data_IF_307887985011
#
_entry.id   IF_307887985011
#
_cell.length_a   1.000
_cell.length_b   1.000
_cell.length_c   1.000
_cell.angle_alpha   90.00
_cell.angle_beta   90.00
_cell.angle_gamma   90.00
#
_symmetry.space_group_name_H-M   'P 1'
#
loop_
_entity.id
_entity.type
_entity.pdbx_description
1 polymer ?
#
# COMPACT_ATOMS: atom_id res chain seq x y z
N UNK A 1 -6.57 -24.27 -7.12
CA UNK A 1 -6.10 -23.45 -8.52
C UNK A 1 -4.58 -22.93 -8.45
N UNK A 2 -3.94 -22.76 -8.90
CA UNK A 2 -2.81 -21.58 -8.54
C UNK A 2 -2.36 -21.41 -10.28
N UNK A 3 -1.67 -20.44 -10.69
CA UNK A 3 -1.22 -20.06 -11.72
C UNK A 3 -0.33 -20.74 -12.66
N UNK A 4 0.45 -21.81 -11.99
CA UNK A 4 1.19 -22.76 -12.47
C UNK A 4 0.20 -23.66 -13.19
N UNK A 5 -0.68 -24.24 -12.43
CA UNK A 5 -1.82 -25.59 -12.87
C UNK A 5 -2.34 -24.85 -13.88
N UNK A 6 -2.32 -23.55 -14.50
CA UNK A 6 -3.12 -23.52 -15.45
C UNK A 6 -2.62 -23.50 -16.47
N UNK A 7 -0.51 -22.79 -16.58
CA UNK A 7 0.01 -22.63 -17.46
C UNK A 7 0.42 -24.30 -17.53
N UNK A 8 0.34 -25.23 -16.61
CA UNK A 8 1.10 -26.77 -16.65
C UNK A 8 -0.51 -27.67 -17.36
N UNK A 9 -1.41 -26.97 -17.67
CA UNK A 9 -2.49 -27.78 -18.45
C UNK A 9 -2.42 -27.19 -19.70
N UNK A 10 -1.13 -26.03 -20.18
CA UNK A 10 -1.29 -25.58 -21.57
C UNK A 10 -1.67 -24.95 -22.32
N UNK A 11 -2.67 -23.77 -21.31
CA UNK A 11 -4.19 -22.63 -21.45
C UNK A 11 -3.08 -21.75 -21.34
N UNK A 12 -2.43 -21.77 -21.03
CA UNK A 12 -1.57 -20.00 -20.51
C UNK A 12 -0.05 -20.23 -22.10
N UNK A 13 -0.14 -18.63 -22.70
CA UNK A 13 1.23 -18.78 -23.41
C UNK A 13 2.06 -18.69 -22.29
N UNK A 14 3.32 -18.96 -22.49
CA UNK A 14 4.41 -19.01 -21.04
C UNK A 14 4.87 -17.14 -21.11
N UNK A 15 4.12 -16.18 -22.00
CA UNK A 15 4.66 -14.92 -22.10
C UNK A 15 3.46 -14.04 -21.29
N UNK A 16 2.57 -15.09 -21.35
CA UNK A 16 0.92 -14.56 -20.28
C UNK A 16 0.92 -15.55 -19.57
N UNK A 17 1.71 -15.79 -18.68
CA UNK A 17 1.90 -16.83 -17.27
C UNK A 17 2.64 -16.17 -16.78
N UNK A 18 4.01 -14.85 -17.38
CA UNK A 18 5.22 -14.17 -16.61
C UNK A 18 4.32 -13.02 -16.24
N UNK A 19 3.92 -12.26 -17.19
CA UNK A 19 2.84 -11.17 -16.99
C UNK A 19 2.03 -10.88 -15.52
N UNK A 20 1.23 -11.98 -15.54
CA UNK A 20 0.28 -12.77 -15.02
C UNK A 20 0.61 -12.70 -13.16
N UNK A 21 1.75 -13.42 -13.73
CA UNK A 21 2.82 -13.71 -11.97
C UNK A 21 3.11 -12.37 -11.69
N UNK A 22 3.46 -11.52 -12.37
CA UNK A 22 3.96 -10.28 -12.44
C UNK A 22 3.00 -9.38 -11.75
N UNK A 23 2.13 -9.45 -12.09
CA UNK A 23 0.69 -8.75 -11.35
C UNK A 23 0.40 -8.78 -10.43
N UNK A 24 0.22 -10.39 -10.35
CA UNK A 24 0.42 -10.90 -9.01
C UNK A 24 0.67 -10.63 -7.92
N UNK A 25 1.94 -10.74 -8.42
CA UNK A 25 3.28 -10.27 -7.52
C UNK A 25 3.33 -8.45 -7.28
N UNK A 26 2.77 -7.39 -8.11
CA UNK A 26 2.31 -5.97 -7.91
C UNK A 26 1.41 -6.20 -7.30
N UNK A 27 0.48 -6.76 -7.02
CA UNK A 27 -0.71 -6.86 -5.95
C UNK A 27 -0.50 -7.23 -4.52
N UNK A 28 0.55 -8.21 -4.47
CA UNK A 28 0.78 -8.57 -2.95
C UNK A 28 1.85 -7.37 -2.63
N UNK A 29 2.65 -6.96 -3.33
CA UNK A 29 3.42 -5.84 -3.09
C UNK A 29 2.82 -4.50 -2.40
N UNK A 30 1.66 -4.07 -3.28
CA UNK A 30 1.22 -2.71 -3.01
C UNK A 30 0.23 -3.17 -1.51
N UNK A 31 -0.46 -4.44 -1.38
CA UNK A 31 -0.93 -4.50 -0.15
C UNK A 31 -0.40 -4.75 1.00
N UNK A 32 1.21 -5.34 0.55
CA UNK A 32 2.32 -4.91 1.71
C UNK A 32 2.47 -3.77 1.98
N UNK A 33 2.29 -2.91 1.17
CA UNK A 33 3.05 -1.46 1.28
C UNK A 33 1.55 -0.29 1.97
N UNK A 34 0.37 -0.82 1.38
CA UNK A 34 -0.65 -0.33 2.35
C UNK A 34 -1.28 -0.79 3.67
N UNK A 35 -0.99 -1.96 3.86
CA UNK A 35 -0.62 -2.72 5.55
C UNK A 35 0.29 -1.68 6.35
N UNK A 36 1.29 -1.52 5.55
CA UNK A 36 2.35 -0.48 6.48
C UNK A 36 1.86 0.56 6.68
N UNK A 37 1.52 1.17 5.93
CA UNK A 37 1.12 2.58 5.59
C UNK A 37 0.11 3.00 7.13
N UNK A 38 -1.09 1.79 6.94
CA UNK A 38 -1.97 2.03 8.12
C UNK A 38 -0.91 1.75 9.26
N UNK A 39 -0.21 0.97 9.49
CA UNK A 39 -0.26 1.12 10.24
C UNK A 39 0.78 1.96 10.96
N UNK A 40 1.62 2.43 10.64
CA UNK A 40 2.76 3.42 10.46
C UNK A 40 1.48 4.78 10.90
N UNK A 41 0.58 5.06 10.20
CA UNK A 41 -0.71 5.92 10.34
C UNK A 41 -0.89 6.09 11.69
N UNK A 42 -1.56 4.47 12.06
CA UNK A 42 -1.54 4.40 13.37
C UNK A 42 -1.07 5.10 14.51
N UNK A 43 0.00 4.78 14.23
CA UNK A 43 1.48 5.18 15.34
C UNK A 43 2.30 6.46 15.40
N UNK A 44 1.48 7.61 13.75
CA UNK A 44 1.46 8.54 13.96
C UNK A 44 0.36 9.12 14.68
N UNK A 45 -0.81 9.10 14.31
CA UNK A 45 -1.86 9.31 15.32
C UNK A 45 -1.86 9.06 16.56
N UNK A 46 -1.49 8.07 17.56
CA UNK A 46 -1.22 7.39 18.61
C UNK A 46 0.12 8.72 19.21
N UNK A 47 1.20 8.84 18.47
CA UNK A 47 2.18 9.81 18.91
C UNK A 47 2.07 11.28 19.17
N UNK A 48 1.19 11.66 17.92
CA UNK A 48 0.86 13.23 18.22
C UNK A 48 -0.35 13.51 19.05
N UNK A 49 -1.45 12.43 19.27
CA UNK A 49 -2.03 12.30 20.41
C UNK A 49 -1.88 12.28 22.07
N UNK A 50 -0.74 11.34 22.14
CA UNK A 50 0.00 11.67 23.18
C UNK A 50 0.85 12.73 23.33
N UNK A 51 1.10 13.70 22.45
CA UNK A 51 2.15 14.78 22.43
C UNK A 51 1.19 15.69 23.04
N UNK A 52 -0.19 15.97 22.34
CA UNK A 52 -1.44 16.90 22.70
C UNK A 52 -1.73 16.61 23.89
N UNK A 53 -2.37 15.35 24.37
CA UNK A 53 -2.73 15.47 25.81
C UNK A 53 -1.73 15.55 26.84
N UNK A 54 -0.34 15.07 26.45
CA UNK A 54 0.92 15.85 26.97
C UNK A 54 0.73 17.59 27.22
N UNK A 55 0.54 18.62 26.15
CA UNK A 55 0.63 19.84 26.26
C UNK A 55 -0.72 20.38 27.15
N UNK A 56 -1.65 19.65 26.75
CA UNK A 56 -3.42 20.18 27.23
C UNK A 56 -2.84 19.90 28.67
N UNK A 57 -2.77 18.82 29.22
CA UNK A 57 -2.50 18.04 30.94
C UNK A 57 -1.90 19.08 31.95
N UNK A 58 -0.79 18.60 30.97
CA UNK A 58 0.52 19.46 31.43
C UNK A 58 1.38 20.08 31.81
N UNK A 59 0.99 20.79 30.53
CA UNK A 59 1.39 22.34 30.40
C UNK A 59 0.51 23.51 30.08
N UNK A 60 -0.96 23.11 30.34
CA UNK A 60 -2.01 24.42 30.50
C UNK A 60 -1.09 25.57 31.52
N UNK A 61 -1.30 26.65 31.14
CA UNK A 61 -1.10 27.81 31.54
C UNK A 61 0.47 28.06 31.42
N UNK A 62 1.09 27.22 31.16
CA UNK A 62 2.78 27.25 31.11
C UNK A 62 3.17 27.95 30.17
N UNK A 63 2.35 27.83 28.77
CA UNK A 63 3.36 28.00 27.57
C UNK A 63 2.47 29.46 27.21
N UNK A 64 1.42 30.12 28.62
CA UNK A 64 1.39 31.77 28.01
C UNK A 64 1.83 32.72 28.21
N UNK A 65 3.12 32.06 28.37
CA UNK A 65 4.58 32.93 28.61
C UNK A 65 5.87 32.24 28.08
N UNK A 66 6.85 32.98 27.84
CA UNK A 66 8.10 33.00 27.06
C UNK A 66 9.10 32.20 27.93
N UNK A 67 8.61 32.09 29.63
CA UNK A 67 9.39 31.49 30.30
C UNK A 67 8.71 30.06 30.34
N UNK A 68 7.37 29.54 30.03
CA UNK A 68 7.06 28.63 30.01
C UNK A 68 7.53 27.90 28.99
N UNK A 69 7.47 28.38 27.89
CA UNK A 69 8.22 27.94 26.80
C UNK A 69 9.53 27.28 26.78
N UNK A 70 9.79 28.00 27.19
CA UNK A 70 11.59 27.89 27.25
C UNK A 70 11.69 26.50 28.93
N UNK A 71 10.82 26.41 29.65
CA UNK A 71 10.75 24.98 30.13
C UNK A 71 9.90 23.88 29.36
N UNK A 72 9.38 24.17 28.47
CA UNK A 72 8.74 23.22 27.65
C UNK A 72 9.72 22.34 26.93
N UNK A 73 10.55 23.38 26.16
CA UNK A 73 11.49 23.02 25.53
C UNK A 73 13.40 22.91 26.67
N UNK A 74 13.12 22.95 27.71
CA UNK A 74 14.26 21.92 28.81
C UNK A 74 13.42 20.64 29.10
N UNK A 75 12.35 20.54 29.28
CA UNK A 75 11.72 19.22 29.64
C UNK A 75 11.95 17.93 28.52
N UNK A 76 12.83 17.27 29.48
CA UNK A 76 12.99 15.98 28.43
C UNK A 76 11.92 14.98 28.43
N UNK A 77 10.73 15.13 28.32
CA UNK A 77 9.78 14.18 27.96
C UNK A 77 9.01 14.96 26.85
N UNK A 78 9.46 16.43 26.43
CA UNK A 78 8.54 17.32 25.53
C UNK A 78 9.33 16.81 24.06
N UNK A 79 10.22 16.84 24.41
CA UNK A 79 11.57 15.99 23.45
C UNK A 79 11.72 14.78 22.80
N UNK A 80 11.21 14.01 23.93
CA UNK A 80 11.05 12.61 23.65
C UNK A 80 9.57 12.44 22.94
N UNK A 81 8.70 12.77 23.27
CA UNK A 81 7.35 12.64 22.78
C UNK A 81 7.13 13.63 21.27
N UNK A 82 7.86 14.71 21.06
CA UNK A 82 8.35 15.30 20.14
C UNK A 82 9.08 14.87 18.90
N UNK A 83 10.11 14.34 19.01
CA UNK A 83 11.03 13.41 18.59
C UNK A 83 10.24 11.93 18.05
N UNK A 84 9.50 11.44 18.99
CA UNK A 84 8.85 10.31 18.50
C UNK A 84 8.20 10.59 17.43
N UNK A 85 6.71 12.02 17.44
CA UNK A 85 6.73 12.55 16.71
C UNK A 85 6.59 12.58 15.24
N UNK A 86 7.79 13.33 15.43
CA UNK A 86 8.91 13.28 13.89
C UNK A 86 9.18 12.37 13.27
N UNK A 87 10.08 11.65 13.63
CA UNK A 87 10.28 10.31 13.73
C UNK A 87 9.14 9.25 13.07
N UNK A 88 7.83 8.80 13.67
CA UNK A 88 6.70 8.37 13.47
C UNK A 88 6.13 9.49 11.86
N UNK A 89 6.18 10.43 11.99
CA UNK A 89 5.64 11.60 10.59
C UNK A 89 6.35 11.03 9.66
N UNK A 90 7.88 11.11 9.45
CA UNK A 90 8.93 10.89 8.40
C UNK A 90 8.72 9.55 7.85
N UNK A 91 8.82 8.58 9.12
CA UNK A 91 8.57 6.97 8.90
C UNK A 91 7.31 6.87 7.75
N UNK A 92 6.21 7.90 8.39
CA UNK A 92 4.88 7.57 7.15
C UNK A 92 4.67 8.21 6.24
N UNK A 93 5.27 9.18 6.10
CA UNK A 93 5.45 9.89 4.71
C UNK A 93 6.36 9.78 3.93
N UNK A 94 7.65 8.87 4.17
CA UNK A 94 8.36 7.79 3.18
C UNK A 94 7.48 6.43 3.01
N UNK A 95 6.76 5.44 4.00
CA UNK A 95 5.80 4.51 3.58
C UNK A 95 4.54 5.02 2.47
N UNK A 96 4.06 6.13 2.43
CA UNK A 96 2.44 6.70 2.18
C UNK A 96 3.78 7.09 0.39
N UNK A 97 4.37 7.34 -0.17
CA UNK A 97 5.21 7.59 -0.91
C UNK A 97 5.46 6.04 -1.65
N UNK A 98 6.08 5.20 -0.73
CA UNK A 98 5.96 4.19 -1.60
C UNK A 98 4.84 2.68 -1.77
N UNK A 99 3.91 3.39 -1.45
CA UNK A 99 2.66 2.56 -0.97
C UNK A 99 2.09 3.24 -1.89
N UNK A 100 1.87 4.86 -2.65
CA UNK A 100 1.19 5.15 -3.93
C UNK A 100 2.05 4.56 -4.72
N UNK A 101 3.56 4.60 -4.99
CA UNK A 101 4.39 3.75 -6.12
C UNK A 101 4.25 2.70 -6.61
N UNK A 102 3.98 1.88 -5.48
CA UNK A 102 3.44 0.30 -5.67
C UNK A 102 1.57 0.36 -6.20
N UNK A 103 0.83 1.12 -5.66
CA UNK A 103 -0.18 1.35 -6.73
C UNK A 103 -0.51 1.40 -7.68
N UNK A 104 0.84 2.75 -7.96
CA UNK A 104 1.24 2.88 -9.37
C UNK A 104 1.39 2.31 -10.65
N UNK A 105 2.93 0.94 -10.02
CA UNK A 105 2.98 0.46 -11.02
C UNK A 105 2.26 -0.94 -11.22
N UNK A 106 1.01 -1.62 -10.50
CA UNK A 106 0.24 -2.23 -9.81
C UNK A 106 -0.78 -1.79 -11.20
N UNK A 107 -1.27 -0.65 -11.22
CA UNK A 107 -2.61 -0.20 -12.07
C UNK A 107 -2.06 0.12 -13.34
N UNK A 108 -0.71 0.61 -13.43
CA UNK A 108 -0.11 0.84 -14.52
C UNK A 108 -0.40 -0.80 -15.77
N UNK A 109 0.77 -1.88 -14.84
CA UNK A 109 0.58 -3.15 -15.52
C UNK A 109 -0.55 -3.59 -15.93
N UNK A 110 -1.66 -3.38 -14.44
CA UNK A 110 -3.16 -3.98 -15.14
C UNK A 110 -3.92 -3.39 -15.97
N UNK A 111 -3.36 -2.06 -16.29
CA UNK A 111 -3.74 -1.42 -17.58
C UNK A 111 -3.01 -1.53 -18.98
N UNK A 112 -1.93 -2.08 -19.00
CA UNK A 112 -1.50 -3.09 -19.95
C UNK A 112 -1.89 -4.22 -20.42
N UNK A 113 -2.54 -5.29 -19.20
CA UNK A 113 -3.05 -6.34 -19.17
C UNK A 113 -3.74 -6.23 -19.85
N UNK A 114 -5.06 -5.20 -19.52
CA UNK A 114 -6.21 -4.88 -20.33
C UNK A 114 -6.00 -5.06 -21.76
N UNK A 115 -4.84 -3.50 -21.95
CA UNK A 115 -4.89 -3.47 -23.48
C UNK A 115 -4.25 -4.58 -24.60
N UNK A 116 -3.45 -5.15 -23.79
CA UNK A 116 -2.42 -6.19 -24.79
C UNK A 116 -3.02 -7.22 -24.50
N UNK A 117 -5.07 -7.36 -24.17
CA UNK A 117 -5.28 -8.12 -24.29
C UNK A 117 -5.87 -8.94 -25.59
N UNK A 118 -5.76 -8.50 -26.71
CA UNK A 118 -5.68 -9.14 -27.69
C UNK A 118 -4.80 -9.90 -27.80
N UNK A 119 -3.50 -9.61 -27.41
CA UNK A 119 -2.12 -9.96 -28.12
C UNK A 119 -1.89 -11.57 -26.80
N UNK A 120 -2.12 -11.45 -25.49
CA UNK A 120 -1.95 -12.06 -24.41
C UNK A 120 -2.62 -13.44 -24.33
N UNK A 121 -3.74 -13.38 -25.26
CA UNK A 121 -4.90 -13.96 -25.10
C UNK A 121 -4.84 -14.89 -26.66
N UNK A 122 -4.53 -15.57 -27.01
CA UNK A 122 -4.96 -16.61 -28.65
C UNK A 122 -5.89 -16.42 -28.39
N UNK A 123 -6.69 -16.11 -30.09
CA UNK A 123 -7.81 -16.19 -30.80
C UNK A 123 -8.52 -17.84 -30.04
N UNK A 124 -8.94 -17.85 -29.09
CA UNK A 124 -9.85 -18.86 -28.73
C UNK A 124 -11.21 -19.41 -29.14
N UNK A 125 -12.17 -20.00 -29.69
CA UNK A 125 -13.33 -20.00 -30.38
C UNK A 125 -13.87 -19.72 -29.99
N UNK A 126 -14.27 -20.00 -28.47
CA UNK A 126 -14.95 -19.57 -27.02
C UNK A 126 -14.38 -18.60 -26.12
N UNK A 127 -13.74 -18.25 -26.28
CA UNK A 127 -12.95 -17.46 -25.17
C UNK A 127 -12.97 -17.58 -23.42
N UNK A 128 -13.34 -19.25 -23.94
CA UNK A 128 -13.67 -19.59 -22.48
C UNK A 128 -12.18 -19.52 -21.26
N UNK A 129 -11.48 -19.43 -21.41
CA UNK A 129 -9.84 -20.01 -20.65
C UNK A 129 -9.65 -18.08 -20.56
N UNK A 130 -9.52 -17.20 -21.26
CA UNK A 130 -9.71 -15.72 -21.11
C UNK A 130 -10.54 -15.66 -19.79
N UNK A 131 -11.82 -15.94 -20.02
CA UNK A 131 -13.00 -15.66 -18.51
C UNK A 131 -12.54 -16.89 -17.26
N UNK A 132 -12.22 -18.06 -17.30
CA UNK A 132 -12.02 -18.63 -16.17
C UNK A 132 -10.10 -18.11 -15.69
N UNK A 133 -9.53 -17.45 -16.85
CA UNK A 133 -8.23 -16.92 -15.47
C UNK A 133 -8.67 -16.04 -14.81
N UNK A 134 -9.51 -14.53 -15.77
CA UNK A 134 -9.87 -13.41 -15.37
C UNK A 134 -10.36 -13.71 -13.85
N UNK A 135 -11.27 -14.19 -14.07
CA UNK A 135 -12.21 -14.97 -12.95
C UNK A 135 -11.76 -15.62 -11.74
N UNK A 136 -10.73 -16.43 -12.12
CA UNK A 136 -9.67 -16.89 -10.71
C UNK A 136 -8.73 -15.60 -10.08
N UNK A 137 -8.67 -14.61 -10.85
CA UNK A 137 -7.61 -13.59 -10.82
C UNK A 137 -8.54 -12.86 -9.72
N UNK A 138 -10.11 -12.61 -10.50
CA UNK A 138 -10.63 -11.80 -9.45
C UNK A 138 -10.99 -12.15 -8.08
N UNK A 139 -11.54 -13.48 -8.11
CA UNK A 139 -11.89 -14.15 -6.91
C UNK A 139 -10.81 -14.42 -5.75
N UNK A 140 -9.77 -14.95 -6.49
CA UNK A 140 -8.32 -15.40 -5.29
C UNK A 140 -7.54 -14.33 -4.87
N UNK A 141 -7.39 -13.70 -6.26
CA UNK A 141 -6.50 -12.67 -5.89
C UNK A 141 -6.59 -10.70 -5.51
N UNK A 142 -8.21 -10.51 -6.15
CA UNK A 142 -8.82 -9.39 -5.96
C UNK A 142 -8.32 -8.65 -7.03
N UNK A 143 -8.50 -8.75 -8.40
CA UNK A 143 -7.15 -8.46 -9.33
C UNK A 143 -8.62 -8.68 -10.53
N UNK A 144 -9.40 -7.35 -11.01
CA UNK A 144 -10.14 -7.08 -11.58
C UNK A 144 -9.80 -6.93 -12.54
N UNK A 145 -9.88 -7.52 -14.09
CA UNK A 145 -9.50 -7.38 -15.35
C UNK A 145 -10.33 -7.22 -16.76
N UNK A 146 -11.85 -6.84 -16.21
CA UNK A 146 -12.76 -7.08 -17.02
C UNK A 146 -12.96 -5.44 -17.77
N UNK A 147 -12.73 -4.40 -17.04
CA UNK A 147 -12.44 -2.81 -17.27
C UNK A 147 -11.36 -2.50 -16.56
N UNK A 148 -11.23 -1.22 -16.70
CA UNK A 148 -10.05 -0.45 -16.54
C UNK A 148 -10.48 0.53 -15.10
#
# INVERSE_FOLDING_TARGET
>A
MTLEKLRDIGTLPGMTYEILTELVKRKEKEKIWKKKESLYGLCLILSSSGLILFMFFFQKGRIESLSGLIQFLNNPVSWVLGGASFVAAFVFLRTHRESESAEDDFDELRKEVIDRGEELWPKEPDGSTRYTVMQFLLKKKGINLFYK
#
